data_IF_344286085755
#
_entry.id   IF_344286085755
#
_cell.length_a   1.000
_cell.length_b   1.000
_cell.length_c   1.000
_cell.angle_alpha   90.00
_cell.angle_beta   90.00
_cell.angle_gamma   90.00
#
_symmetry.space_group_name_H-M   'P 1'
#
loop_
_entity.id
_entity.type
_entity.pdbx_description
1 polymer ?
#
# COMPACT_ATOMS: atom_id res chain seq x y z
N UNK A 1 -1.65 40.28 16.31
CA UNK A 1 -0.47 39.80 14.98
C UNK A 1 -0.37 38.58 14.91
N UNK A 2 -0.50 38.17 13.92
CA UNK A 2 0.04 36.92 13.66
C UNK A 2 1.09 36.70 13.45
N UNK A 3 1.39 35.25 13.43
CA UNK A 3 2.61 34.24 13.07
C UNK A 3 2.39 33.25 12.13
N UNK A 4 2.99 33.53 11.38
CA UNK A 4 3.16 32.80 10.31
C UNK A 4 3.28 31.06 10.22
N UNK A 5 2.22 30.59 9.94
CA UNK A 5 2.15 28.93 9.30
C UNK A 5 3.34 28.73 8.34
N UNK A 6 4.73 28.15 8.67
CA UNK A 6 5.46 27.02 7.65
C UNK A 6 4.39 26.76 6.81
N UNK A 7 4.44 27.06 5.34
CA UNK A 7 3.75 25.98 4.23
C UNK A 7 4.70 24.97 3.97
N UNK A 8 4.39 23.51 4.92
CA UNK A 8 5.04 22.26 4.32
C UNK A 8 4.36 22.16 2.37
N UNK A 9 4.84 22.13 1.74
CA UNK A 9 4.47 21.41 0.16
C UNK A 9 3.87 20.39 0.53
N UNK A 10 3.00 20.23 0.20
CA UNK A 10 2.55 19.10 0.44
C UNK A 10 2.31 18.46 -1.25
N UNK A 11 2.46 16.88 -1.50
CA UNK A 11 1.72 16.04 -2.56
C UNK A 11 2.26 16.46 -3.54
N UNK A 12 3.38 16.39 -4.33
CA UNK A 12 3.93 16.06 -5.39
C UNK A 12 3.14 15.72 -6.24
N UNK A 13 2.45 16.57 -7.43
CA UNK A 13 1.50 16.33 -8.51
C UNK A 13 2.72 15.96 -9.34
N UNK A 14 3.71 14.78 -9.29
CA UNK A 14 4.48 14.37 -10.09
C UNK A 14 4.66 13.56 -11.43
N UNK A 15 4.64 14.41 -12.09
CA UNK A 15 4.82 14.13 -13.77
C UNK A 15 6.40 13.80 -13.42
N UNK A 16 7.07 13.06 -13.26
CA UNK A 16 8.74 13.03 -12.53
C UNK A 16 9.59 11.68 -11.74
N UNK A 17 10.75 11.19 -11.66
CA UNK A 17 10.79 10.74 -11.21
C UNK A 17 11.40 10.36 -9.75
N UNK A 18 11.29 9.43 -8.95
CA UNK A 18 10.74 9.83 -7.54
C UNK A 18 12.57 9.61 -7.16
N UNK A 19 12.53 9.86 -5.98
CA UNK A 19 13.96 10.51 -5.00
C UNK A 19 14.15 9.73 -3.99
N UNK A 20 15.55 9.36 -3.44
CA UNK A 20 15.38 8.79 -2.12
C UNK A 20 14.86 9.71 -1.04
N UNK A 21 15.34 11.20 -1.43
CA UNK A 21 14.80 12.40 -0.22
C UNK A 21 13.44 12.68 -0.04
N UNK A 22 12.38 12.45 -1.41
CA UNK A 22 10.81 12.50 -1.31
C UNK A 22 10.56 11.82 0.16
N UNK A 23 9.48 13.21 0.93
CA UNK A 23 8.78 12.65 2.20
C UNK A 23 7.94 11.29 2.17
N UNK A 24 7.73 10.80 2.96
CA UNK A 24 7.32 9.93 3.55
C UNK A 24 5.73 10.65 4.21
N UNK A 25 4.77 10.00 3.42
CA UNK A 25 3.15 10.68 3.26
C UNK A 25 2.33 9.70 4.21
N UNK A 26 1.77 9.92 5.06
CA UNK A 26 0.20 9.87 5.66
C UNK A 26 0.85 8.86 7.04
N UNK A 27 0.32 7.97 7.44
CA UNK A 27 0.52 7.17 8.74
C UNK A 27 1.70 6.89 8.61
N UNK A 28 2.77 6.65 7.82
CA UNK A 28 4.19 6.29 8.14
C UNK A 28 5.42 7.23 8.24
N UNK A 29 4.90 8.65 7.93
CA UNK A 29 5.42 9.44 8.62
C UNK A 29 5.04 9.95 10.28
N UNK A 30 4.09 9.50 11.16
CA UNK A 30 3.76 9.95 12.38
C UNK A 30 4.39 8.76 13.73
N UNK A 31 4.15 9.64 14.35
CA UNK A 31 5.03 8.54 15.97
C UNK A 31 6.17 8.28 15.58
N UNK A 32 6.88 9.43 15.47
CA UNK A 32 8.23 9.15 15.16
C UNK A 32 8.97 9.03 13.54
N UNK A 33 8.15 9.01 12.61
CA UNK A 33 8.00 8.38 11.07
C UNK A 33 8.96 7.16 10.19
N UNK A 34 8.94 7.14 9.22
CA UNK A 34 9.55 5.86 8.59
C UNK A 34 10.86 6.70 8.16
N UNK A 35 11.98 6.54 8.52
CA UNK A 35 13.56 6.72 7.49
C UNK A 35 14.59 5.76 6.62
N UNK A 36 13.79 4.50 6.89
CA UNK A 36 14.06 3.53 5.89
C UNK A 36 15.93 3.40 6.57
N UNK A 37 16.87 3.40 5.36
CA UNK A 37 18.19 2.62 5.36
C UNK A 37 18.36 4.29 5.60
N UNK A 38 18.27 5.68 5.16
CA UNK A 38 18.19 7.25 5.46
C UNK A 38 18.88 7.39 4.34
N UNK A 39 19.28 8.64 3.88
CA UNK A 39 19.16 9.33 2.39
C UNK A 39 20.67 9.62 2.04
N UNK A 40 21.68 9.12 2.53
CA UNK A 40 23.11 9.01 1.89
C UNK A 40 23.73 7.67 0.80
N UNK A 41 22.94 8.66 -0.24
CA UNK A 41 22.98 7.62 -1.54
C UNK A 41 24.30 7.03 -2.23
N UNK A 42 25.01 8.04 -2.06
CA UNK A 42 26.59 7.85 -1.80
C UNK A 42 27.36 6.35 -1.11
N UNK A 43 26.53 5.76 -0.37
CA UNK A 43 27.26 4.54 0.53
C UNK A 43 25.66 3.25 0.06
N UNK A 44 25.00 3.70 -0.87
CA UNK A 44 23.94 2.92 -1.37
C UNK A 44 24.61 1.61 -1.94
N UNK A 45 23.86 0.09 -1.81
CA UNK A 45 24.45 -1.11 -2.42
C UNK A 45 23.41 -1.02 -3.57
N UNK A 46 24.38 -1.32 -4.93
CA UNK A 46 23.29 -1.73 -6.03
C UNK A 46 23.18 -3.52 -6.13
N UNK A 47 22.58 -3.84 -6.81
CA UNK A 47 22.30 -5.24 -6.82
C UNK A 47 21.64 -5.78 -7.49
N UNK A 48 21.79 -6.61 -8.51
CA UNK A 48 21.28 -7.20 -9.60
C UNK A 48 21.07 -9.34 -9.89
N UNK A 49 20.94 -9.49 -8.09
CA UNK A 49 20.36 -10.67 -8.26
C UNK A 49 19.94 -10.73 -6.75
N UNK A 50 18.60 -12.01 -6.78
CA UNK A 50 18.03 -12.09 -5.81
C UNK A 50 18.43 -12.68 -4.37
N UNK A 51 19.69 -13.25 -4.42
CA UNK A 51 21.09 -13.31 -2.86
C UNK A 51 21.68 -12.54 -2.78
N UNK A 52 22.06 -11.13 -3.49
CA UNK A 52 22.36 -10.38 -3.43
C UNK A 52 21.47 -9.49 -2.62
N UNK A 53 20.33 -9.33 -3.14
CA UNK A 53 19.24 -8.08 -2.33
C UNK A 53 18.86 -8.91 -1.22
N UNK A 54 18.71 -10.39 -0.94
CA UNK A 54 18.23 -10.87 0.32
C UNK A 54 19.24 -11.01 0.89
N UNK A 55 20.77 -10.80 0.59
CA UNK A 55 21.71 -10.63 1.75
C UNK A 55 22.42 -9.11 2.07
N UNK A 56 21.41 -8.26 1.29
CA UNK A 56 22.09 -6.71 1.64
C UNK A 56 20.63 -6.27 2.54
N UNK A 57 19.16 -6.58 2.41
CA UNK A 57 17.89 -7.00 3.36
C UNK A 57 18.17 -7.14 4.49
N UNK A 58 19.21 -8.45 4.90
CA UNK A 58 19.07 -8.72 5.99
C UNK A 58 19.33 -7.81 7.46
N UNK A 59 19.18 -8.17 8.76
CA UNK A 59 19.77 -7.58 10.21
C UNK A 59 19.20 -6.21 9.92
N UNK A 60 19.41 -5.62 10.88
CA UNK A 60 18.85 -4.02 11.59
C UNK A 60 19.74 -2.54 11.16
N UNK A 61 21.02 -2.86 10.56
CA UNK A 61 21.77 -2.43 9.91
C UNK A 61 21.09 -1.24 9.48
N UNK A 62 21.07 -0.07 8.93
CA UNK A 62 20.39 0.95 8.41
C UNK A 62 21.14 0.92 6.51
N UNK A 63 20.56 0.78 5.52
CA UNK A 63 20.93 -0.10 4.14
C UNK A 63 19.98 1.09 3.03
N UNK A 64 20.61 1.49 2.40
CA UNK A 64 19.47 1.85 1.01
C UNK A 64 20.28 1.34 -0.26
N UNK A 65 19.22 0.06 -0.63
CA UNK A 65 19.32 -0.85 -1.37
C UNK A 65 18.74 -0.62 -2.66
N UNK A 66 20.01 -0.38 -4.11
CA UNK A 66 19.37 0.00 -5.40
C UNK A 66 19.17 -1.41 -6.33
N UNK A 67 17.95 -1.83 -6.63
CA UNK A 67 17.89 -2.67 -7.09
C UNK A 67 17.53 -2.32 -8.87
N UNK A 68 19.06 -3.06 -9.55
CA UNK A 68 18.67 -2.94 -11.55
C UNK A 68 17.45 -3.54 -11.83
N UNK A 69 16.62 -3.30 -12.87
CA UNK A 69 16.12 -4.11 -13.55
C UNK A 69 16.25 -5.35 -13.89
N UNK A 70 15.52 -5.90 -13.49
CA UNK A 70 15.75 -7.53 -13.92
C UNK A 70 14.73 -8.42 -13.26
N UNK A 71 14.53 -9.89 -13.34
CA UNK A 71 13.81 -10.39 -12.51
C UNK A 71 14.48 -11.06 -11.48
N UNK A 72 13.72 -11.13 -10.06
CA UNK A 72 14.42 -11.48 -9.05
C UNK A 72 13.63 -12.89 -8.55
N UNK A 73 13.46 -14.72 -7.90
CA UNK A 73 12.64 -15.53 -7.77
C UNK A 73 13.03 -15.57 -6.61
N UNK A 74 12.21 -15.53 -5.69
CA UNK A 74 11.71 -16.22 -4.41
C UNK A 74 11.37 -15.25 -3.34
N UNK A 75 11.30 -15.31 -2.16
CA UNK A 75 10.89 -14.48 -0.86
C UNK A 75 12.19 -12.90 -0.55
N UNK A 76 11.36 -12.02 -0.42
CA UNK A 76 12.34 -11.02 -0.06
C UNK A 76 11.43 -10.81 1.54
N UNK A 77 12.48 -11.09 2.31
CA UNK A 77 11.97 -10.72 3.86
C UNK A 77 13.39 -9.97 4.67
N UNK A 78 12.95 -8.34 4.06
CA UNK A 78 13.93 -7.13 4.86
C UNK A 78 13.45 -7.29 6.22
N UNK A 79 15.12 -6.65 6.68
CA UNK A 79 15.14 -6.65 8.58
C UNK A 79 14.49 -5.20 8.59
N UNK A 80 14.95 -4.36 9.67
CA UNK A 80 14.96 -3.13 9.83
C UNK A 80 15.21 -2.61 8.95
N UNK A 81 15.05 -1.08 9.25
CA UNK A 81 15.97 0.16 8.58
C UNK A 81 16.57 0.02 7.13
N UNK A 82 15.52 -0.35 6.35
CA UNK A 82 15.75 -0.66 4.64
C UNK A 82 15.19 0.59 3.98
N UNK A 83 15.85 0.97 3.30
CA UNK A 83 15.34 1.85 1.92
C UNK A 83 15.77 0.87 0.71
N UNK A 84 14.63 -0.06 0.15
CA UNK A 84 14.69 -1.03 -1.10
C UNK A 84 14.22 0.19 -2.56
N UNK A 85 14.98 0.41 -3.43
CA UNK A 85 14.49 1.10 -4.64
C UNK A 85 14.70 0.53 -5.81
N UNK A 86 13.73 0.01 -6.77
CA UNK A 86 14.37 -0.64 -8.19
C UNK A 86 14.37 1.02 -9.15
N UNK A 87 15.99 1.13 -9.99
CA UNK A 87 16.33 2.35 -10.29
C UNK A 87 15.81 2.83 -11.66
N UNK A 88 14.75 1.76 -12.28
CA UNK A 88 14.04 1.90 -13.32
C UNK A 88 12.83 0.82 -13.30
N UNK A 89 11.72 0.87 -14.01
CA UNK A 89 11.12 0.34 -14.75
C UNK A 89 11.72 -1.33 -14.92
N UNK A 90 10.85 -2.35 -14.66
CA UNK A 90 11.34 -3.80 -14.88
C UNK A 90 11.72 -4.50 -13.75
N UNK A 91 12.05 -4.16 -12.33
CA UNK A 91 12.62 -4.74 -11.14
C UNK A 91 11.23 -5.48 -10.63
N UNK A 92 11.19 -6.85 -11.22
CA UNK A 92 10.49 -7.92 -10.96
C UNK A 92 10.91 -8.99 -9.84
N UNK A 93 10.23 -8.86 -8.68
CA UNK A 93 10.59 -10.28 -7.86
C UNK A 93 9.01 -11.05 -8.22
N UNK A 94 9.60 -11.99 -8.80
CA UNK A 94 8.52 -13.31 -9.01
C UNK A 94 8.81 -14.31 -7.39
N UNK A 95 7.01 -14.06 -6.72
CA UNK A 95 7.78 -14.45 -5.13
C UNK A 95 6.94 -13.24 -4.73
N UNK A 96 7.36 -13.13 -3.45
CA UNK A 96 6.62 -12.30 -2.90
C UNK A 96 7.70 -11.36 -1.72
N UNK A 97 6.78 -10.54 -1.12
CA UNK A 97 7.90 -9.82 0.12
C UNK A 97 6.85 -9.75 1.17
N UNK A 98 7.46 -10.23 2.82
CA UNK A 98 7.43 -10.66 3.66
C UNK A 98 7.79 -9.93 4.28
N UNK A 99 6.96 -8.77 4.99
CA UNK A 99 7.73 -8.11 6.62
C UNK A 99 6.71 -8.19 7.51
N UNK A 100 7.79 -9.33 8.33
CA UNK A 100 7.22 -9.99 9.95
C UNK A 100 7.61 -9.94 10.94
N UNK A 101 7.52 -9.39 11.80
CA UNK A 101 8.12 -9.38 12.94
C UNK A 101 8.34 -7.96 13.55
N UNK A 102 8.71 -7.40 14.70
CA UNK A 102 8.67 -6.40 14.96
C UNK A 102 10.67 -5.84 14.48
N UNK A 103 10.79 -6.59 14.19
CA UNK A 103 12.23 -7.03 13.58
C UNK A 103 12.29 -6.52 11.78
N UNK A 104 11.20 -6.43 11.38
CA UNK A 104 11.25 -5.85 9.81
C UNK A 104 9.88 -4.31 10.17
N UNK A 105 10.74 -2.92 10.70
CA UNK A 105 10.38 -2.13 10.61
C UNK A 105 10.91 -0.98 10.27
N UNK A 106 10.68 0.00 10.28
CA UNK A 106 11.51 1.44 9.40
C UNK A 106 11.94 0.96 8.25
N UNK A 107 10.80 0.40 7.22
CA UNK A 107 11.43 0.09 6.06
C UNK A 107 10.86 0.66 4.76
N UNK A 108 11.08 1.92 3.28
CA UNK A 108 10.57 2.00 2.45
C UNK A 108 10.96 1.17 1.22
N UNK A 109 10.23 0.68 0.43
CA UNK A 109 10.29 0.09 -0.70
C UNK A 109 9.52 0.55 -1.55
N UNK A 110 10.04 1.11 -2.75
CA UNK A 110 9.93 1.82 -3.99
C UNK A 110 10.05 1.21 -5.65
N UNK A 111 8.87 1.39 -6.57
CA UNK A 111 9.83 1.38 -7.76
C UNK A 111 9.76 -0.07 -8.39
N UNK A 112 9.17 -0.81 -7.35
CA UNK A 112 9.35 -2.82 -7.53
C UNK A 112 8.10 -3.07 -7.96
N UNK A 113 8.11 -4.66 -8.96
CA UNK A 113 7.11 -5.43 -9.28
C UNK A 113 7.17 -6.33 -8.95
N UNK A 114 5.77 -6.87 -8.05
CA UNK A 114 5.74 -8.36 -6.98
C UNK A 114 4.51 -8.91 -8.15
N UNK A 115 5.38 -10.17 -8.34
CA UNK A 115 4.06 -11.05 -9.03
C UNK A 115 4.18 -12.46 -8.17
N UNK A 116 3.48 -12.64 -7.76
CA UNK A 116 2.65 -13.82 -6.44
C UNK A 116 3.08 -14.98 -7.82
N UNK A 117 3.04 -16.36 -7.04
CA UNK A 117 3.01 -17.77 -7.54
C UNK A 117 1.92 -17.95 -8.45
N UNK A 118 1.75 -18.65 -9.30
CA UNK A 118 0.17 -19.26 -9.89
C UNK A 118 -0.26 -20.25 -9.07
N UNK A 119 -1.64 -20.59 -9.03
CA UNK A 119 -2.55 -21.71 -8.18
C UNK A 119 -3.57 -21.57 -9.00
N UNK A 120 -4.05 -22.92 -8.72
CA UNK A 120 -4.82 -23.48 -9.98
C UNK A 120 -6.32 -23.70 -9.67
N UNK A 121 -6.23 -23.98 -7.90
CA UNK A 121 -8.04 -24.09 -7.30
C UNK A 121 -7.58 -23.17 -6.01
N UNK A 122 -9.38 -22.82 -5.84
CA UNK A 122 -9.34 -21.84 -4.90
C UNK A 122 -8.60 -22.36 -3.15
N UNK A 123 -8.62 -23.39 -3.11
CA UNK A 123 -7.77 -23.79 -2.09
C UNK A 123 -6.07 -23.67 -2.10
N UNK A 124 -5.64 -24.19 -3.09
CA UNK A 124 -4.14 -23.44 -3.24
C UNK A 124 -3.88 -22.12 -3.20
N UNK A 125 -4.76 -21.28 -3.53
CA UNK A 125 -4.46 -19.56 -3.68
C UNK A 125 -5.10 -19.48 -2.29
N UNK A 126 -6.14 -20.31 -1.21
CA UNK A 126 -6.01 -19.29 -0.20
C UNK A 126 -4.84 -20.22 0.99
N UNK A 127 -4.48 -21.01 0.17
CA UNK A 127 -3.48 -21.50 1.19
C UNK A 127 -1.82 -21.09 0.95
N UNK A 128 -1.81 -20.17 -0.16
CA UNK A 128 -0.21 -20.08 -0.89
C UNK A 128 -0.39 -18.41 -0.04
N UNK A 129 1.02 -17.70 -0.31
CA UNK A 129 1.58 -16.33 0.27
C UNK A 129 0.51 -15.62 -0.31
N UNK A 130 0.49 -14.26 0.17
CA UNK A 130 0.51 -12.43 -0.24
C UNK A 130 1.57 -12.70 -1.00
N UNK A 131 1.56 -11.70 -2.08
CA UNK A 131 2.15 -10.94 -3.05
C UNK A 131 3.33 -10.19 -2.28
N UNK A 132 2.97 -8.88 -1.17
CA UNK A 132 3.29 -8.36 -0.49
C UNK A 132 2.60 -8.88 1.53
N UNK A 133 3.14 -9.38 2.21
CA UNK A 133 2.68 -9.20 3.61
C UNK A 133 3.26 -8.05 4.78
N UNK A 134 2.57 -7.78 5.28
CA UNK A 134 2.93 -6.71 6.73
C UNK A 134 1.85 -7.31 7.65
N UNK A 135 3.17 -8.16 8.61
CA UNK A 135 2.34 -8.65 10.15
C UNK A 135 3.07 -8.27 11.38
N UNK A 136 2.61 -9.48 12.42
CA UNK A 136 3.27 -9.72 13.62
C UNK A 136 4.02 -8.52 14.04
N UNK A 137 3.00 -7.28 13.95
CA UNK A 137 3.78 -6.08 14.72
C UNK A 137 4.72 -5.32 14.09
N UNK A 138 5.31 -5.82 12.53
CA UNK A 138 5.80 -4.87 11.58
C UNK A 138 5.46 -3.40 11.49
N UNK A 139 6.39 -2.26 11.63
CA UNK A 139 5.71 -1.24 11.54
C UNK A 139 6.50 -0.10 10.98
N UNK A 140 6.11 1.21 10.86
CA UNK A 140 6.53 2.24 9.96
C UNK A 140 7.17 1.84 8.97
N UNK A 141 6.22 1.46 7.88
CA UNK A 141 6.25 1.00 6.53
C UNK A 141 6.01 1.92 5.19
N UNK A 142 6.76 2.44 4.41
CA UNK A 142 6.58 3.37 3.08
C UNK A 142 6.62 2.29 1.77
N UNK A 143 4.79 1.81 1.35
CA UNK A 143 5.42 0.53 0.17
C UNK A 143 5.19 1.64 -1.25
N UNK A 144 5.69 2.13 -2.17
CA UNK A 144 5.77 3.44 -3.20
C UNK A 144 6.18 2.76 -4.45
N UNK A 145 4.97 3.14 -5.32
CA UNK A 145 4.99 3.45 -6.26
C UNK A 145 5.21 1.53 -6.96
N UNK A 146 4.39 0.38 -6.12
CA UNK A 146 5.08 -0.71 -6.33
C UNK A 146 3.19 -1.00 -7.74
N UNK A 147 3.86 -2.22 -7.84
CA UNK A 147 3.02 -2.73 -9.05
C UNK A 147 2.85 -4.34 -8.40
N UNK A 148 1.54 -4.59 -8.11
CA UNK A 148 1.12 -5.80 -7.21
C UNK A 148 0.44 -6.63 -8.09
N UNK A 149 0.50 -8.45 -8.23
CA UNK A 149 -0.24 -8.77 -9.05
C UNK A 149 -0.26 -10.61 -8.66
N UNK A 150 -1.24 -10.78 -8.51
CA UNK A 150 -1.15 -12.59 -8.52
C UNK A 150 -0.97 -13.02 -7.07
N UNK A 151 -1.01 -12.50 -6.48
CA UNK A 151 -0.65 -12.78 -4.58
C UNK A 151 -1.86 -14.07 -4.49
N UNK A 152 -1.46 -15.12 -4.21
CA UNK A 152 -2.08 -16.25 -4.15
C UNK A 152 -3.22 -16.13 -2.92
N UNK A 153 -2.91 -15.94 -2.06
CA UNK A 153 -3.67 -15.28 -0.90
C UNK A 153 -4.57 -14.47 -1.30
N UNK A 154 -3.92 -13.52 -1.23
CA UNK A 154 -3.82 -11.83 -1.35
C UNK A 154 -3.00 -11.16 -1.90
N UNK A 155 -3.25 -9.88 -2.29
CA UNK A 155 -2.16 -8.93 -3.25
C UNK A 155 -1.28 -8.25 -2.17
N UNK A 156 -1.80 -7.60 -1.28
CA UNK A 156 -1.33 -7.00 -0.30
C UNK A 156 -1.77 -6.79 1.43
N UNK A 157 -1.55 -7.98 2.15
CA UNK A 157 -2.37 -7.96 3.54
C UNK A 157 -1.43 -7.43 4.08
N UNK A 158 -2.31 -6.61 5.56
CA UNK A 158 -1.89 -6.51 6.79
C UNK A 158 -2.78 -6.31 7.57
N UNK A 159 -1.81 -7.20 8.37
CA UNK A 159 -2.71 -8.22 9.98
C UNK A 159 -1.50 -7.97 11.07
N UNK A 160 -2.17 -8.93 12.14
CA UNK A 160 -1.03 -9.18 13.58
C UNK A 160 -0.67 -7.86 14.22
N UNK A 161 -1.37 -6.95 13.96
CA UNK A 161 -0.38 -5.64 14.09
C UNK A 161 0.46 -4.79 14.03
N UNK A 162 0.14 -4.91 12.52
CA UNK A 162 1.12 -3.92 11.65
C UNK A 162 0.66 -2.96 12.10
N UNK A 163 1.46 -1.95 11.98
CA UNK A 163 1.01 -0.24 12.07
C UNK A 163 1.95 1.18 11.50
N UNK A 164 1.59 1.80 11.38
CA UNK A 164 1.80 2.86 10.99
C UNK A 164 2.41 2.98 9.49
N UNK A 165 1.64 2.55 8.32
CA UNK A 165 1.87 1.95 7.08
C UNK A 165 1.08 3.18 5.97
N UNK A 166 2.21 3.60 5.19
CA UNK A 166 1.30 4.26 3.96
C UNK A 166 1.72 3.38 2.61
N UNK A 167 0.55 3.00 1.92
CA UNK A 167 0.69 1.90 0.43
C UNK A 167 0.46 3.44 -0.61
N UNK A 168 1.41 4.27 -0.98
CA UNK A 168 0.96 5.18 -2.41
C UNK A 168 1.31 4.25 -3.27
N UNK A 169 1.13 5.52 -4.71
CA UNK A 169 1.10 5.10 -6.24
C UNK A 169 0.80 3.61 -6.32
N UNK A 170 0.45 2.78 -6.03
CA UNK A 170 0.69 1.27 -6.04
C UNK A 170 -0.66 1.05 -6.80
N UNK A 171 -0.10 -0.11 -7.78
CA UNK A 171 -0.84 -0.57 -8.78
C UNK A 171 -1.58 -2.11 -8.49
N UNK A 172 -2.74 -2.49 -8.12
CA UNK A 172 -2.99 -4.14 -7.57
C UNK A 172 -3.92 -4.15 -8.65
N UNK A 173 -3.91 -5.56 -9.25
CA UNK A 173 -4.61 -6.54 -10.18
C UNK A 173 -3.90 -7.82 -10.47
N UNK A 174 -5.21 -8.55 -11.20
CA UNK A 174 -4.40 -10.05 -11.47
C UNK A 174 -4.55 -9.99 -12.67
N UNK A 175 -3.25 -11.03 -13.40
CA UNK A 175 -3.17 -11.36 -15.09
C UNK A 175 -3.93 -12.58 -15.43
N UNK A 176 -4.41 -13.29 -14.27
CA UNK A 176 -5.22 -14.27 -14.75
C UNK A 176 -6.59 -14.60 -14.29
N UNK A 177 -6.86 -15.26 -14.73
CA UNK A 177 -8.50 -15.22 -14.21
C UNK A 177 -8.25 -16.78 -13.11
N UNK A 178 -8.66 -16.66 -11.73
CA UNK A 178 -8.61 -17.20 -10.54
C UNK A 178 -9.97 -17.35 -9.65
N UNK A 179 -10.13 -18.02 -9.01
CA UNK A 179 -11.48 -17.47 -8.01
C UNK A 179 -11.00 -16.93 -7.10
N UNK A 180 -10.06 -16.89 -6.39
CA UNK A 180 -9.79 -15.95 -5.30
C UNK A 180 -8.66 -15.07 -5.67
N UNK A 181 -9.15 -14.23 -5.96
CA UNK A 181 -8.72 -12.20 -6.45
C UNK A 181 -9.09 -11.14 -5.63
N UNK A 182 -8.39 -11.78 -4.29
CA UNK A 182 -8.56 -10.98 -2.91
C UNK A 182 -7.67 -9.57 -2.94
N UNK A 183 -7.96 -8.67 -2.96
CA UNK A 183 -6.77 -7.62 -2.98
C UNK A 183 -6.03 -7.09 -1.62
N UNK A 184 -6.72 -6.50 -0.92
CA UNK A 184 -6.20 -6.19 0.48
C UNK A 184 -6.81 -6.34 1.82
N UNK A 185 -6.24 -7.38 2.80
CA UNK A 185 -6.79 -7.66 4.02
C UNK A 185 -6.22 -6.66 4.93
N UNK A 186 -6.91 -6.06 6.02
CA UNK A 186 -6.50 -5.71 7.13
C UNK A 186 -7.42 -6.39 8.37
N UNK A 187 -6.44 -7.22 9.46
CA UNK A 187 -6.87 -7.62 10.01
C UNK A 187 -7.20 -8.83 9.79
N UNK A 188 -6.71 -10.37 10.17
CA UNK A 188 -7.15 -11.58 9.90
C UNK A 188 -8.56 -12.44 10.02
N UNK A 189 -8.52 -12.01 11.34
CA UNK A 189 -9.92 -12.29 12.21
C UNK A 189 -10.29 -11.30 12.82
N UNK A 190 -11.75 -11.32 13.55
CA UNK A 190 -12.05 -10.80 14.51
C UNK A 190 -11.88 -10.80 15.86
N UNK A 191 -10.97 -12.48 15.72
CA UNK A 191 -10.13 -12.58 17.29
C UNK A 191 -8.89 -12.31 16.90
N UNK A 192 -8.16 -11.14 16.73
CA UNK A 192 -7.13 -10.60 16.58
C UNK A 192 -6.80 -9.91 17.55
N UNK A 193 -6.23 -10.03 18.70
CA UNK A 193 -5.92 -8.88 19.87
C UNK A 193 -5.01 -8.36 19.54
N UNK A 194 -3.44 -8.69 19.38
CA UNK A 194 -2.30 -7.53 18.87
C UNK A 194 -2.80 -6.54 17.63
N UNK A 195 -3.73 -6.59 16.89
CA UNK A 195 -4.05 -5.67 15.73
C UNK A 195 -5.33 -5.07 17.03
N UNK A 196 -5.59 -4.87 17.97
CA UNK A 196 -6.58 -3.48 18.35
C UNK A 196 -5.81 -2.39 18.90
N UNK A 197 -6.14 -1.34 18.88
CA UNK A 197 -5.59 0.00 18.68
C UNK A 197 -4.24 0.16 17.87
N UNK A 198 -3.89 -0.38 17.01
CA UNK A 198 -3.37 -0.44 15.45
C UNK A 198 -4.15 -0.54 14.37
N UNK A 199 -2.96 -0.59 13.54
CA UNK A 199 -3.32 -0.62 12.13
C UNK A 199 -3.57 0.65 11.43
N UNK A 200 -3.08 1.20 11.62
CA UNK A 200 -3.41 2.97 11.40
C UNK A 200 -2.28 3.06 9.90
N UNK A 201 -3.36 2.82 8.89
CA UNK A 201 -2.77 2.68 7.38
C UNK A 201 -3.51 3.97 6.15
N UNK A 202 -2.68 4.17 5.83
CA UNK A 202 -3.01 5.02 4.40
C UNK A 202 -3.07 4.16 3.27
N UNK A 203 -3.98 4.15 2.49
CA UNK A 203 -3.57 3.84 0.81
C UNK A 203 -4.14 5.70 0.18
N UNK A 204 -2.95 5.80 -0.44
CA UNK A 204 -3.36 7.17 -1.42
C UNK A 204 -2.50 6.96 -3.08
N UNK A 205 -3.16 7.73 -3.93
CA UNK A 205 -2.96 7.28 -5.31
C UNK A 205 -2.28 6.12 -5.53
N UNK A 206 -3.61 5.01 -4.91
CA UNK A 206 -3.70 3.67 -5.74
C UNK A 206 -4.80 3.64 -6.57
N UNK A 207 -4.21 2.46 -7.23
CA UNK A 207 -5.33 2.29 -8.69
C UNK A 207 -5.55 0.31 -8.47
N UNK A 208 -6.50 -0.19 -8.54
CA UNK A 208 -7.39 -1.18 -8.32
C UNK A 208 -7.91 -1.36 -9.55
N UNK A 209 -7.36 -1.95 -10.18
CA UNK A 209 -7.20 -2.38 -11.85
C UNK A 209 -7.59 -3.69 -11.70
N UNK A 210 -7.75 -3.87 -13.14
CA UNK A 210 -8.24 -5.58 -13.91
C UNK A 210 -8.48 -6.67 -12.91
N UNK A 211 -9.60 -7.72 -12.94
CA UNK A 211 -10.04 -8.54 -11.88
C UNK A 211 -9.49 -8.85 -10.74
N UNK A 212 -9.61 -7.76 -10.21
CA UNK A 212 -9.51 -7.39 -8.69
C UNK A 212 -11.11 -7.68 -8.41
N UNK A 213 -11.79 -8.89 -7.60
CA UNK A 213 -12.63 -9.41 -7.07
C UNK A 213 -13.19 -8.26 -5.60
N UNK A 214 -12.30 -8.45 -5.21
CA UNK A 214 -12.92 -8.11 -3.83
C UNK A 214 -11.23 -7.50 -2.78
N UNK A 215 -11.91 -6.99 -1.20
CA UNK A 215 -11.02 -6.58 -0.37
C UNK A 215 -10.16 -5.17 -0.98
N UNK A 216 -10.91 -4.20 -1.11
CA UNK A 216 -10.28 -2.85 -1.63
C UNK A 216 -10.28 -1.40 -0.29
N UNK A 217 -9.92 -1.54 0.65
CA UNK A 217 -9.94 -2.81 1.38
C UNK A 217 -11.01 -3.71 2.18
N UNK A 218 -10.72 -4.72 2.74
CA UNK A 218 -11.56 -4.95 3.89
C UNK A 218 -11.08 -5.20 4.76
N UNK A 219 -11.28 -4.77 6.38
CA UNK A 219 -10.96 -4.71 7.48
C UNK A 219 -11.40 -5.08 8.43
N UNK A 220 -10.58 -4.74 10.12
CA UNK A 220 -11.30 -5.16 11.14
C UNK A 220 -10.09 -3.91 11.66
N UNK A 221 -10.75 -3.58 12.83
CA UNK A 221 -9.93 -2.35 13.93
C UNK A 221 -9.31 -1.71 13.20
N UNK A 222 -8.62 -1.18 12.94
CA UNK A 222 -7.21 -0.16 12.45
C UNK A 222 -8.29 1.39 11.94
N UNK A 223 -7.57 2.51 11.90
CA UNK A 223 -7.99 3.62 11.10
C UNK A 223 -7.18 3.99 9.75
N UNK A 224 -8.10 3.70 8.81
CA UNK A 224 -8.01 3.38 7.34
C UNK A 224 -8.31 4.60 6.74
N UNK A 225 -7.33 5.54 5.73
CA UNK A 225 -7.35 6.84 5.21
C UNK A 225 -6.83 6.46 3.66
N UNK A 226 -7.99 6.59 3.02
CA UNK A 226 -8.13 6.36 1.65
C UNK A 226 -8.18 7.41 0.86
N UNK A 227 -6.98 7.77 0.11
CA UNK A 227 -6.84 9.14 -0.54
C UNK A 227 -6.72 8.98 -1.74
N UNK A 228 -7.31 10.07 -2.56
CA UNK A 228 -7.19 9.71 -4.22
C UNK A 228 -7.12 8.52 -5.22
N UNK A 229 -7.58 7.54 -4.24
CA UNK A 229 -7.30 6.37 -5.20
C UNK A 229 -8.25 5.96 -6.41
N UNK A 230 -8.27 5.40 -7.25
CA UNK A 230 -8.94 4.51 -8.14
C UNK A 230 -9.65 3.55 -8.15
N UNK A 231 -10.61 2.83 -7.96
CA UNK A 231 -11.21 1.48 -8.27
C UNK A 231 -11.98 1.68 -9.58
N UNK A 232 -11.00 0.40 -10.37
CA UNK A 232 -11.34 0.41 -11.47
C UNK A 232 -12.22 -0.62 -11.60
N UNK A 233 -12.49 -1.98 -10.80
CA UNK A 233 -13.04 -3.05 -10.60
C UNK A 233 -13.93 -2.83 -9.62
N UNK A 234 -15.16 -3.18 -9.29
CA UNK A 234 -15.57 -3.58 -7.94
C UNK A 234 -15.72 -4.61 -7.42
N UNK A 235 -15.80 -5.93 -8.41
CA UNK A 235 -15.81 -7.67 -8.25
C UNK A 235 -16.78 -7.43 -7.10
N UNK A 236 -16.79 -8.41 -6.24
CA UNK A 236 -18.26 -8.91 -5.38
C UNK A 236 -18.04 -7.60 -3.87
N UNK A 237 -17.05 -6.95 -3.59
CA UNK A 237 -17.00 -6.18 -2.05
C UNK A 237 -15.93 -4.67 -2.80
N UNK A 238 -16.04 -3.59 -2.59
CA UNK A 238 -14.97 -2.47 -2.59
C UNK A 238 -14.65 -2.34 -0.80
N UNK A 239 -15.54 -1.77 -0.33
CA UNK A 239 -14.83 -1.56 1.15
C UNK A 239 -15.63 -2.42 1.92
N UNK A 240 -14.89 -3.61 2.38
CA UNK A 240 -15.64 -4.49 3.39
C UNK A 240 -15.31 -3.76 4.94
N UNK A 241 -15.87 -2.82 5.67
CA UNK A 241 -15.94 -2.07 6.89
C UNK A 241 -16.28 -3.38 8.36
N UNK A 242 -15.40 -3.81 8.95
CA UNK A 242 -15.69 -5.02 9.73
C UNK A 242 -15.45 -4.45 11.07
N UNK A 243 -15.16 -5.26 12.34
CA UNK A 243 -15.33 -5.41 13.54
C UNK A 243 -13.89 -3.91 14.42
N UNK A 244 -15.46 -3.00 14.95
CA UNK A 244 -14.28 -1.91 15.05
C UNK A 244 -13.21 -1.04 14.22
N UNK A 245 -13.51 -1.14 12.91
CA UNK A 245 -12.74 -0.79 12.47
C UNK A 245 -13.52 0.64 11.70
N UNK A 246 -12.26 2.16 11.40
CA UNK A 246 -12.73 2.95 10.98
C UNK A 246 -12.20 3.19 9.45
N UNK A 247 -13.05 3.94 8.36
CA UNK A 247 -12.49 4.24 7.23
C UNK A 247 -13.11 5.50 6.88
N UNK A 248 -12.07 6.53 5.93
CA UNK A 248 -12.33 7.26 5.62
C UNK A 248 -12.23 7.62 4.14
N UNK A 249 -12.92 7.63 3.60
CA UNK A 249 -12.27 7.73 1.63
C UNK A 249 -12.56 8.91 1.28
N UNK A 250 -11.32 9.74 0.43
CA UNK A 250 -11.69 10.67 0.21
C UNK A 250 -10.83 11.14 -0.99
N UNK A 251 -11.56 11.81 -1.88
CA UNK A 251 -11.41 12.03 -3.25
C UNK A 251 -11.34 10.90 -4.11
N UNK A 252 -12.01 9.94 -3.98
CA UNK A 252 -11.30 8.18 -4.64
C UNK A 252 -12.25 8.34 -5.82
N UNK A 253 -11.80 7.84 -6.66
CA UNK A 253 -12.96 7.31 -7.89
C UNK A 253 -13.10 6.05 -8.36
N UNK A 254 -14.80 5.71 -8.29
CA UNK A 254 -15.32 4.56 -8.33
C UNK A 254 -15.76 4.27 -9.67
N UNK A 255 -15.25 3.35 -10.81
CA UNK A 255 -16.27 3.20 -12.12
C UNK A 255 -17.64 2.16 -12.19
N UNK A 256 -17.37 1.68 -11.11
CA UNK A 256 -18.50 0.42 -10.74
C UNK A 256 -19.81 0.97 -10.14
N UNK A 257 -20.95 0.53 -10.97
CA UNK A 257 -21.90 1.06 -10.13
C UNK A 257 -22.98 0.12 -9.37
N UNK A 258 -22.18 0.05 -8.00
CA UNK A 258 -22.67 -0.75 -6.89
C UNK A 258 -22.20 0.23 -5.51
N UNK A 259 -22.16 -0.60 -4.21
CA UNK A 259 -22.23 -0.01 -3.24
C UNK A 259 -20.66 -0.33 -2.65
N UNK A 260 -20.39 1.00 -2.35
CA UNK A 260 -18.81 0.98 -2.15
C UNK A 260 -18.77 0.46 -0.94
N UNK A 261 -19.55 0.68 0.04
CA UNK A 261 -19.17 0.13 1.51
C UNK A 261 -20.29 -1.22 1.73
N UNK A 262 -19.81 -1.94 2.89
CA UNK A 262 -20.01 -3.43 3.05
C UNK A 262 -19.89 -3.58 4.53
N UNK A 263 -21.02 -3.24 5.31
CA UNK A 263 -20.72 -3.89 6.68
C UNK A 263 -20.45 -4.98 7.21
N UNK A 264 -19.53 -5.17 7.53
CA UNK A 264 -18.58 -6.67 7.91
C UNK A 264 -18.78 -7.03 9.32
N UNK A 265 -20.09 -6.36 9.98
CA UNK A 265 -20.29 -6.73 11.30
C UNK A 265 -19.83 -5.58 12.69
N UNK A 266 -19.97 -4.88 13.25
CA UNK A 266 -19.82 -4.21 13.93
C UNK A 266 -18.49 -2.85 13.39
N UNK A 267 -18.50 -2.39 12.74
CA UNK A 267 -17.96 -1.65 12.56
C UNK A 267 -17.66 -0.01 13.14
N UNK A 268 -16.88 0.73 13.63
CA UNK A 268 -17.02 1.99 14.52
C UNK A 268 -17.50 2.89 13.31
N UNK A 269 -17.05 2.87 11.94
CA UNK A 269 -17.26 3.76 11.43
C UNK A 269 -17.05 4.11 9.88
N UNK A 270 -17.45 4.25 8.82
CA UNK A 270 -16.89 5.21 7.27
C UNK A 270 -17.78 6.30 7.17
N UNK A 271 -16.49 6.91 6.26
CA UNK A 271 -17.36 8.22 5.70
C UNK A 271 -16.57 8.74 4.41
N UNK A 272 -17.27 9.11 3.54
CA UNK A 272 -17.10 9.53 2.12
C UNK A 272 -16.74 10.83 2.25
N UNK A 273 -15.57 12.07 1.35
CA UNK A 273 -15.47 12.92 1.31
C UNK A 273 -15.37 13.22 -0.57
N UNK A 274 -16.24 14.04 -1.10
CA UNK A 274 -15.80 14.03 -2.51
C UNK A 274 -15.61 12.97 -3.36
N UNK A 275 -15.81 11.69 -2.99
CA UNK A 275 -16.08 10.64 -4.08
C UNK A 275 -16.50 10.86 -5.62
N UNK A 276 -16.04 10.61 -6.49
CA UNK A 276 -16.77 10.50 -7.71
C UNK A 276 -16.73 9.07 -8.58
N UNK A 277 -17.74 9.14 -9.10
CA UNK A 277 -18.18 7.32 -9.95
C UNK A 277 -19.84 7.33 -9.97
N UNK A 278 -20.10 6.01 -10.13
CA UNK A 278 -21.64 5.95 -10.44
C UNK A 278 -22.30 5.27 -9.48
N UNK A 279 -21.37 4.85 -7.96
CA UNK A 279 -22.00 4.58 -7.16
C UNK A 279 -23.08 5.64 -6.11
N UNK A 280 -23.88 5.14 -5.76
CA UNK A 280 -24.89 6.30 -5.20
C UNK A 280 -24.53 6.87 -3.72
N UNK A 281 -23.62 5.71 -3.28
CA UNK A 281 -23.20 5.82 -1.50
C UNK A 281 -21.85 5.94 -1.33
N UNK A 282 -21.11 6.71 -2.21
CA UNK A 282 -19.88 6.45 -2.05
C UNK A 282 -19.61 8.21 -1.06
N UNK A 283 -20.31 8.92 -0.71
CA UNK A 283 -20.30 10.12 -0.49
C UNK A 283 -21.22 9.87 1.29
N UNK A 284 -21.39 8.34 1.37
CA UNK A 284 -22.20 8.25 2.39
C UNK A 284 -21.50 8.06 3.95
N UNK A 285 -21.47 8.60 5.53
CA UNK A 285 -21.06 8.70 6.20
C UNK A 285 -22.22 7.47 6.88
N UNK A 286 -21.21 6.81 8.55
CA UNK A 286 -22.17 5.44 9.42
C UNK A 286 -20.98 5.90 10.18
N UNK A 287 -21.43 6.46 11.51
CA UNK A 287 -20.70 5.81 13.31
C UNK A 287 -19.94 6.59 12.97
N UNK A 288 -18.57 6.64 13.90
CA UNK A 288 -17.38 7.37 14.16
C UNK A 288 -16.55 7.30 13.68
N UNK A 289 -15.43 8.18 12.61
CA UNK A 289 -14.60 7.95 12.11
C UNK A 289 -13.17 8.85 12.87
N UNK A 290 -12.45 8.76 12.76
CA UNK A 290 -10.85 9.24 13.85
C UNK A 290 -10.66 10.48 12.50
N UNK A 291 -9.86 11.27 13.77
CA UNK A 291 -9.18 12.79 12.92
C UNK A 291 -8.11 12.26 12.34
N UNK A 292 -7.80 12.57 11.08
CA UNK A 292 -5.99 12.30 10.16
C UNK A 292 -5.24 13.38 11.13
N UNK A 293 -3.75 12.31 12.13
CA UNK A 293 -2.96 13.20 12.41
C UNK A 293 -1.50 13.48 11.42
N UNK A 294 -1.68 13.90 10.46
CA UNK A 294 -0.86 14.10 9.29
C UNK A 294 -1.58 15.23 8.39
N UNK A 295 -0.39 16.32 8.05
CA UNK A 295 -1.04 17.05 6.46
C UNK A 295 -1.13 16.83 5.46
N UNK A 296 -1.50 16.68 4.66
CA UNK A 296 -2.04 16.48 3.27
C UNK A 296 -2.66 16.70 2.75
N UNK A 297 -2.50 17.37 1.35
CA UNK A 297 -3.53 17.92 0.36
C UNK A 297 -3.99 17.04 -0.95
N UNK A 298 -5.47 17.09 -0.67
CA UNK A 298 -6.00 16.04 -1.59
C UNK A 298 -6.06 16.79 -2.94
N UNK A 299 -5.64 15.61 -4.18
CA UNK A 299 -6.33 16.11 -5.30
C UNK A 299 -7.85 16.39 -5.86
N UNK A 300 -8.23 16.87 -6.71
CA UNK A 300 -9.52 16.76 -6.77
C UNK A 300 -9.75 15.53 -7.58
N UNK A 301 -10.83 14.93 -7.24
CA UNK A 301 -11.44 13.13 -7.94
C UNK A 301 -11.27 13.61 -9.51
N UNK A 302 -11.41 14.82 -9.79
CA UNK A 302 -11.56 14.41 -11.57
C UNK A 302 -10.09 14.71 -12.04
N UNK A 303 -9.39 14.67 -11.38
CA UNK A 303 -7.44 13.93 -11.68
C UNK A 303 -6.95 13.16 -11.15
N UNK A 304 -7.99 12.19 -10.66
CA UNK A 304 -7.06 11.38 -10.10
C UNK A 304 -6.75 10.03 -10.85
N UNK A 305 -7.88 9.68 -12.25
CA UNK A 305 -7.57 8.64 -12.78
C UNK A 305 -6.43 8.42 -13.55
N UNK A 306 -6.78 9.78 -14.09
CA UNK A 306 -5.41 10.15 -15.33
C UNK A 306 -3.79 10.38 -14.47
N UNK A 307 -3.70 10.54 -13.18
CA UNK A 307 -2.25 10.44 -12.68
C UNK A 307 -2.34 9.45 -11.89
N UNK A 308 -3.00 8.12 -11.67
CA UNK A 308 -2.26 7.18 -11.20
C UNK A 308 -2.71 6.26 -12.42
N UNK A 309 -2.99 6.39 -13.27
CA UNK A 309 -3.27 5.77 -14.87
C UNK A 309 -2.01 6.16 -15.87
N UNK A 310 -1.12 7.12 -15.25
CA UNK A 310 -0.29 7.66 -16.17
C UNK A 310 1.00 6.22 -16.57
N UNK A 311 1.37 6.74 -17.63
CA UNK A 311 2.49 5.69 -18.15
C UNK A 311 4.05 6.06 -17.58
N UNK A 312 3.94 7.61 -17.36
CA UNK A 312 5.23 7.39 -16.30
C UNK A 312 5.50 8.34 -15.00
N UNK A 313 5.26 7.65 -13.81
CA UNK A 313 5.53 7.43 -12.83
C UNK A 313 3.96 7.86 -12.00
N UNK A 314 2.79 6.74 -12.95
CA UNK A 314 1.63 6.80 -11.84
C UNK A 314 1.88 5.80 -11.40
N UNK A 315 0.80 5.22 -10.75
CA UNK A 315 0.89 3.76 -9.57
C UNK A 315 1.23 3.04 -10.55
N UNK A 316 2.00 1.84 -9.78
CA UNK A 316 2.84 1.15 -10.26
C UNK A 316 4.22 1.25 -10.52
N UNK A 317 5.19 0.32 -10.74
CA UNK A 317 6.50 0.36 -11.28
C UNK A 317 7.18 0.91 -12.28
N UNK A 318 6.69 2.53 -12.63
CA UNK A 318 6.62 3.28 -13.57
C UNK A 318 7.61 4.39 -13.38
N UNK A 319 8.57 4.69 -12.49
CA UNK A 319 9.67 5.97 -12.44
C UNK A 319 10.71 5.20 -12.56
N UNK A 320 11.57 6.00 -13.05
CA UNK A 320 13.27 5.97 -12.52
C UNK A 320 13.31 7.16 -11.25
N UNK A 321 14.50 6.31 -10.98
CA UNK A 321 15.33 7.05 -9.59
C UNK A 321 16.01 8.14 -10.08
N UNK A 322 16.31 8.99 -9.48
CA UNK A 322 16.88 10.73 -9.87
C UNK A 322 17.52 10.95 -8.62
N UNK A 323 19.19 10.90 -8.88
CA UNK A 323 19.62 11.50 -8.17
C UNK A 323 20.17 12.73 -7.93
#
# INVERSE_FOLDING_TARGET
>A
TGTGGTTGTGGSTSVGDIRITDPVPGYASVNGGTTGGGTAIGSAITVNSMSALQSAAKGSSPAIILVEPGSYSGTLAPGSNKTIIGKAPGVMINGNISMSGSGASNLILRNLAVRGLRCNSYDECKAGADAVYTGNGAHHVWLDHLDISDGQDGNCDITQGGDYITVSWTRFYYTYAKEHRYSNLIAGSDDEPDSVGKLHITYMNCHWGDRVDSRQPRGRFGNIHMLNNYHKTGGSQIHGVGKDMALIAENCVYEENRSIWTDMGSPRGWKGIGNEGTASDMNASRGTVFSIPYSYTPMPASKVVSAVTASTCGAGNTCNLAY
#
